data_IF_488577935213
#
_entry.id   IF_488577935213
#
_cell.length_a   1.000
_cell.length_b   1.000
_cell.length_c   1.000
_cell.angle_alpha   90.00
_cell.angle_beta   90.00
_cell.angle_gamma   90.00
#
_symmetry.space_group_name_H-M   'P 1'
#
loop_
_entity.id
_entity.type
_entity.pdbx_description
1 polymer ?
#
# COMPACT_ATOMS: atom_id res chain seq x y z
N UNK A 1 24.13 -4.30 -15.82
CA UNK A 1 24.14 -4.50 -14.05
C UNK A 1 23.43 -4.44 -13.63
N UNK A 2 22.67 -5.53 -12.80
CA UNK A 2 21.69 -6.33 -12.24
C UNK A 2 22.04 -5.00 -10.98
N UNK A 3 21.26 -3.87 -11.11
CA UNK A 3 21.10 -3.27 -9.71
C UNK A 3 20.29 -3.91 -8.45
N UNK A 4 20.28 -4.16 -7.34
CA UNK A 4 19.93 -4.14 -6.60
C UNK A 4 18.56 -3.53 -6.36
N UNK A 5 17.11 -4.42 -5.70
CA UNK A 5 16.35 -3.38 -5.25
C UNK A 5 16.39 -3.07 -3.93
N UNK A 6 16.14 -2.43 -3.29
CA UNK A 6 15.87 -0.83 -3.82
C UNK A 6 17.18 -0.32 -4.12
N UNK A 7 17.26 0.42 -5.33
CA UNK A 7 18.38 1.38 -5.95
C UNK A 7 18.04 2.74 -5.53
N UNK A 8 19.18 3.21 -4.97
CA UNK A 8 19.94 4.88 -4.61
C UNK A 8 21.06 5.08 -5.48
N UNK A 9 20.50 6.00 -6.37
CA UNK A 9 21.80 6.45 -7.48
C UNK A 9 22.69 7.20 -6.50
N UNK A 10 23.62 7.76 -7.30
CA UNK A 10 24.67 8.73 -6.49
C UNK A 10 24.27 9.81 -5.96
N UNK A 11 23.10 10.40 -6.75
CA UNK A 11 22.84 11.99 -6.65
C UNK A 11 22.02 11.80 -4.74
N UNK A 12 21.09 10.49 -5.00
CA UNK A 12 20.99 9.84 -3.49
C UNK A 12 21.80 10.40 -2.58
N UNK A 13 22.71 9.58 -2.58
CA UNK A 13 24.10 9.11 -1.67
C UNK A 13 24.80 10.65 -1.10
N UNK A 14 25.19 11.30 -2.23
CA UNK A 14 25.81 12.53 -2.15
C UNK A 14 24.53 13.76 -1.37
N UNK A 15 23.36 13.54 -1.23
CA UNK A 15 21.80 14.24 -0.38
C UNK A 15 21.94 13.88 0.72
N UNK A 16 21.98 12.94 0.53
CA UNK A 16 22.18 11.91 2.56
C UNK A 16 23.60 12.71 3.31
N UNK A 17 24.28 12.76 2.36
CA UNK A 17 26.11 12.65 2.90
C UNK A 17 25.58 14.63 3.40
N UNK A 18 25.17 15.12 2.21
CA UNK A 18 24.63 17.06 2.84
C UNK A 18 24.15 17.01 3.90
N UNK A 19 23.01 15.98 4.46
CA UNK A 19 22.52 16.08 5.39
C UNK A 19 23.34 15.86 7.32
N UNK A 20 23.87 14.57 6.58
CA UNK A 20 24.84 14.13 7.44
C UNK A 20 25.46 15.26 8.11
N UNK A 21 26.50 15.83 7.22
CA UNK A 21 27.59 17.14 7.35
C UNK A 21 26.76 18.23 7.81
N UNK A 22 26.16 18.50 7.74
CA UNK A 22 24.70 19.39 8.05
C UNK A 22 24.97 19.91 9.83
N UNK A 23 24.43 18.62 9.84
CA UNK A 23 24.01 18.23 11.61
C UNK A 23 22.58 18.26 12.10
N UNK A 24 22.16 19.00 10.78
CA UNK A 24 20.22 18.66 10.80
C UNK A 24 20.03 17.50 10.53
N UNK A 25 19.96 16.85 11.45
CA UNK A 25 19.51 15.49 10.82
C UNK A 25 17.71 15.29 11.44
N UNK A 26 16.93 15.93 12.41
CA UNK A 26 16.12 16.00 12.79
C UNK A 26 15.28 16.85 12.24
N UNK A 27 14.14 16.15 12.28
CA UNK A 27 12.45 17.14 11.53
C UNK A 27 12.29 18.78 11.77
N UNK A 28 12.83 18.88 13.24
CA UNK A 28 12.54 20.24 14.14
C UNK A 28 14.17 21.24 13.36
N UNK A 29 15.35 21.07 13.19
CA UNK A 29 16.60 21.08 12.59
C UNK A 29 16.33 21.46 11.45
N UNK A 30 16.01 20.41 10.54
CA UNK A 30 15.96 20.42 9.26
C UNK A 30 14.85 20.87 8.12
N UNK A 31 14.55 20.83 7.01
CA UNK A 31 13.59 20.59 5.75
C UNK A 31 13.36 20.12 4.86
N UNK A 32 14.07 18.90 5.16
CA UNK A 32 14.02 17.64 3.70
C UNK A 32 12.38 16.67 4.35
N UNK A 33 12.07 16.85 5.46
CA UNK A 33 10.86 16.26 5.66
C UNK A 33 9.49 17.29 5.43
N UNK A 34 9.58 18.76 5.88
CA UNK A 34 9.01 19.46 5.25
C UNK A 34 8.57 20.03 3.78
N UNK A 35 10.00 20.21 3.26
CA UNK A 35 9.84 19.44 1.95
C UNK A 35 9.11 18.41 1.04
N UNK A 36 9.74 17.33 1.63
CA UNK A 36 8.86 15.83 1.04
C UNK A 36 7.09 15.79 1.37
N UNK A 37 6.83 16.03 2.94
CA UNK A 37 5.12 16.62 2.39
C UNK A 37 4.86 17.24 1.34
N UNK A 38 5.49 18.50 0.76
CA UNK A 38 4.89 19.35 0.35
C UNK A 38 5.10 18.63 -0.87
N UNK A 39 6.12 18.01 -1.87
CA UNK A 39 6.05 17.45 -2.71
C UNK A 39 5.54 16.35 -3.01
N UNK A 40 5.04 15.63 -1.70
CA UNK A 40 4.35 14.37 -1.96
C UNK A 40 2.90 14.90 -1.94
N UNK A 41 2.60 15.69 -1.25
CA UNK A 41 1.32 16.28 -1.62
C UNK A 41 1.04 16.87 -2.84
N UNK A 42 2.03 17.79 -3.65
CA UNK A 42 1.79 17.99 -5.19
C UNK A 42 1.35 17.23 -6.01
N UNK A 43 2.23 15.71 -5.53
CA UNK A 43 2.53 14.49 -6.73
C UNK A 43 1.14 14.11 -6.52
N UNK A 44 0.71 13.99 -5.43
CA UNK A 44 -1.35 12.93 -5.08
C UNK A 44 -2.47 14.19 -5.33
N UNK A 45 -2.00 15.39 -5.48
CA UNK A 45 -2.91 16.41 -5.52
C UNK A 45 -3.73 16.80 -4.46
N UNK A 46 -3.19 16.75 -3.14
CA UNK A 46 -3.94 16.11 -1.59
C UNK A 46 -3.58 17.74 -1.08
N UNK A 47 -3.80 17.86 0.22
CA UNK A 47 -4.08 19.17 0.64
C UNK A 47 -2.66 19.12 1.88
N UNK A 48 -2.43 17.89 2.38
CA UNK A 48 -1.54 18.23 3.46
C UNK A 48 -1.44 16.55 3.49
N UNK A 49 0.22 16.45 3.81
CA UNK A 49 0.89 14.98 3.63
C UNK A 49 1.75 15.76 5.03
N UNK A 50 2.34 13.96 5.78
CA UNK A 50 3.11 14.21 6.65
C UNK A 50 3.55 12.71 6.92
N UNK A 51 4.91 13.12 7.06
CA UNK A 51 6.31 12.19 6.78
C UNK A 51 5.85 11.81 8.66
N UNK A 52 6.07 10.34 8.37
CA UNK A 52 6.22 9.28 9.73
C UNK A 52 6.90 8.15 9.48
N UNK A 53 7.34 7.74 10.78
CA UNK A 53 8.53 6.72 11.37
C UNK A 53 8.20 5.62 10.19
N UNK A 54 7.50 5.12 9.62
CA UNK A 54 6.91 3.83 9.20
C UNK A 54 5.27 3.73 8.78
N UNK A 55 4.79 2.48 7.87
CA UNK A 55 3.49 2.70 7.17
C UNK A 55 2.22 1.92 8.77
N UNK A 56 2.88 1.25 9.43
CA UNK A 56 2.51 0.90 10.74
C UNK A 56 1.59 2.01 11.66
N UNK A 57 2.82 3.21 11.93
CA UNK A 57 2.52 4.39 12.22
C UNK A 57 1.91 5.27 11.87
N UNK A 58 1.73 5.22 10.73
CA UNK A 58 0.60 5.44 10.26
C UNK A 58 -1.03 5.34 9.67
N UNK A 59 -1.10 4.07 9.87
CA UNK A 59 -2.73 4.02 10.18
C UNK A 59 -2.73 3.86 11.49
N UNK A 60 -2.37 3.41 12.53
CA UNK A 60 -2.70 4.14 13.86
C UNK A 60 -2.73 5.23 14.54
N UNK A 61 -1.88 5.75 13.83
CA UNK A 61 -2.51 7.97 14.40
C UNK A 61 -3.22 7.86 13.66
N UNK A 62 -3.56 7.52 12.26
CA UNK A 62 -4.69 7.46 11.13
C UNK A 62 -5.96 7.32 11.79
N UNK A 63 -6.52 6.09 12.44
CA UNK A 63 -7.32 5.70 13.57
C UNK A 63 -7.46 6.67 14.51
N UNK A 64 -6.29 6.79 15.10
CA UNK A 64 -6.37 7.44 16.54
C UNK A 64 -6.99 9.47 16.29
N UNK A 65 -6.79 9.70 15.17
CA UNK A 65 -6.93 10.84 15.02
C UNK A 65 -8.74 11.13 14.45
N UNK A 66 -9.68 9.54 14.15
CA UNK A 66 -10.47 9.75 14.29
C UNK A 66 -11.31 9.66 15.52
N UNK A 67 -10.73 9.96 16.79
CA UNK A 67 -11.69 9.75 17.80
C UNK A 67 -12.82 8.62 18.11
N UNK A 68 -12.43 7.11 17.62
CA UNK A 68 -13.12 6.21 17.33
C UNK A 68 -13.07 5.94 19.27
N UNK A 69 -14.36 5.36 19.45
CA UNK A 69 -14.54 5.21 20.66
C UNK A 69 -14.12 3.56 20.33
N UNK A 70 -13.40 2.95 22.04
CA UNK A 70 -13.43 1.74 22.70
C UNK A 70 -14.36 0.01 21.67
N UNK A 71 -15.82 0.79 21.32
CA UNK A 71 -16.40 -0.49 20.97
C UNK A 71 -17.06 -0.27 19.57
N UNK A 72 -16.58 0.78 18.84
CA UNK A 72 -16.36 1.00 17.43
C UNK A 72 -15.70 0.48 16.49
N UNK A 73 -16.60 -0.37 15.33
CA UNK A 73 -15.45 -1.45 14.74
C UNK A 73 -15.22 -0.70 13.07
N UNK A 74 -14.13 -1.49 13.17
CA UNK A 74 -13.76 -1.53 11.54
C UNK A 74 -13.53 -2.47 10.74
N UNK A 75 -14.55 -2.14 9.37
CA UNK A 75 -14.26 -3.00 8.51
C UNK A 75 -12.99 -3.16 7.93
N UNK A 76 -11.78 -4.58 7.84
CA UNK A 76 -10.55 -4.18 7.22
C UNK A 76 -10.77 -5.99 6.29
N UNK A 77 -9.47 -5.35 5.42
CA UNK A 77 -9.85 -6.56 4.41
C UNK A 77 -8.69 -7.95 5.04
N UNK A 78 -9.16 -9.17 5.06
CA UNK A 78 -8.35 -9.94 5.26
C UNK A 78 -7.15 -10.63 4.77
N UNK A 79 -6.94 -9.78 3.37
CA UNK A 79 -5.54 -10.06 2.57
C UNK A 79 -4.86 -9.25 2.51
N UNK A 80 -3.80 -9.16 3.28
CA UNK A 80 -2.68 -7.65 3.19
C UNK A 80 -1.92 -8.52 4.18
N UNK A 81 -0.73 -7.13 4.11
CA UNK A 81 0.27 -7.28 6.08
C UNK A 81 -1.02 -7.26 7.21
N UNK A 82 -0.50 -7.55 8.01
CA UNK A 82 -1.06 -8.13 9.41
C UNK A 82 -1.43 -6.31 9.65
N UNK A 83 -0.71 -5.63 9.69
CA UNK A 83 -1.15 -4.13 10.24
C UNK A 83 -2.42 -3.30 9.77
N UNK A 84 -2.94 -3.69 8.55
CA UNK A 84 -4.10 -3.52 8.15
C UNK A 84 -5.21 -3.90 9.25
N UNK A 85 -5.30 -4.28 9.63
CA UNK A 85 -5.93 -5.37 11.06
C UNK A 85 -5.57 -5.25 12.26
N UNK A 86 -3.97 -5.50 12.50
CA UNK A 86 -3.92 -4.83 14.28
C UNK A 86 -3.49 -3.89 14.48
N UNK A 87 -3.67 -2.74 13.76
CA UNK A 87 -3.67 -1.40 13.99
C UNK A 87 -5.02 -1.02 14.74
N UNK A 88 -6.21 -1.56 14.66
CA UNK A 88 -7.64 -1.77 15.29
C UNK A 88 -7.84 -2.06 16.64
N UNK A 89 -7.10 -3.53 16.41
CA UNK A 89 -6.59 -3.87 18.06
C UNK A 89 -5.85 -2.98 19.14
N UNK A 90 -4.64 -2.64 18.59
CA UNK A 90 -3.72 -1.89 19.24
C UNK A 90 -4.45 -0.41 19.63
N UNK A 91 -5.84 0.03 19.24
CA UNK A 91 -6.66 0.43 19.74
C UNK A 91 -7.43 0.63 20.63
N UNK A 92 -7.42 -0.75 20.79
CA UNK A 92 -8.97 -1.32 21.48
C UNK A 92 -10.48 -1.63 20.75
N UNK A 93 -9.73 -0.78 19.75
CA UNK A 93 -10.94 -0.81 18.36
C UNK A 93 -11.30 -2.53 17.96
N UNK A 94 -12.52 -2.72 16.75
CA UNK A 94 -12.99 -3.93 16.81
C UNK A 94 -12.74 -4.34 15.09
N UNK A 95 -11.77 -5.24 14.78
CA UNK A 95 -11.65 -5.01 13.59
C UNK A 95 -12.89 -6.50 13.04
N UNK A 96 -13.75 -5.88 12.44
CA UNK A 96 -14.46 -7.11 11.36
C UNK A 96 -14.08 -7.13 9.90
N UNK A 97 -13.50 -8.10 9.64
CA UNK A 97 -13.38 -8.75 7.97
C UNK A 97 -14.28 -9.00 7.76
N UNK A 98 -14.18 -7.82 6.16
CA UNK A 98 -15.09 -8.73 4.98
C UNK A 98 -13.91 -9.45 3.94
N UNK A 99 -15.05 -10.13 3.03
CA UNK A 99 -14.39 -10.64 1.66
C UNK A 99 -14.04 -10.18 0.56
N UNK A 100 -13.05 -10.40 0.21
CA UNK A 100 -12.41 -9.73 -1.07
C UNK A 100 -13.35 -10.04 -2.48
N UNK A 101 -13.03 -9.23 -3.24
CA UNK A 101 -12.97 -9.79 -4.93
C UNK A 101 -12.16 -10.66 -5.73
N UNK A 102 -12.43 -10.74 -7.00
CA UNK A 102 -11.98 -12.03 -7.26
C UNK A 102 -10.32 -11.48 -7.58
N UNK A 103 -9.48 -10.38 -7.32
CA UNK A 103 -8.59 -9.99 -7.17
C UNK A 103 -7.84 -9.81 -6.12
N UNK A 104 -8.62 -10.54 -5.06
CA UNK A 104 -7.65 -9.94 -3.34
C UNK A 104 -8.23 -8.67 -2.80
N UNK A 105 -8.78 -7.72 -3.44
CA UNK A 105 -9.00 -6.31 -2.86
C UNK A 105 -10.55 -6.30 -2.24
N UNK A 106 -10.47 -5.32 -1.27
CA UNK A 106 -11.68 -5.56 -0.39
C UNK A 106 -13.25 -5.42 -1.35
N UNK A 107 -14.14 -5.64 -1.17
CA UNK A 107 -15.22 -5.53 -2.23
C UNK A 107 -16.60 -5.02 -1.45
N UNK A 108 -17.17 -4.43 -1.72
CA UNK A 108 -18.45 -3.53 -1.72
C UNK A 108 -19.39 -5.14 -1.30
N UNK A 109 -19.63 -5.57 -1.69
CA UNK A 109 -20.70 -7.12 -1.58
C UNK A 109 -20.21 -7.49 0.20
N UNK A 110 -18.43 -7.81 0.17
CA UNK A 110 -18.49 -8.31 1.57
C UNK A 110 -18.29 -7.22 2.61
N UNK A 111 -18.31 -5.40 2.48
CA UNK A 111 -18.21 -5.08 2.65
C UNK A 111 -19.65 -4.55 3.80
N UNK A 112 -20.92 -4.85 2.32
CA UNK A 112 -22.06 -4.93 3.35
C UNK A 112 -22.56 -6.26 3.90
N UNK A 113 -21.98 -7.17 3.58
CA UNK A 113 -22.49 -8.45 4.14
C UNK A 113 -22.12 -8.40 5.60
N UNK A 114 -21.30 -7.71 5.84
CA UNK A 114 -20.38 -7.67 7.84
C UNK A 114 -20.69 -6.54 8.24
N UNK A 115 -21.11 -5.22 7.51
CA UNK A 115 -21.90 -4.04 7.81
C UNK A 115 -22.92 -4.49 9.31
N UNK A 116 -22.78 -3.37 10.21
CA UNK A 116 -23.20 -3.61 11.38
C UNK A 116 -23.37 -1.77 11.88
N UNK A 117 -23.94 -1.46 12.72
CA UNK A 117 -24.42 0.05 13.76
C UNK A 117 -23.15 0.21 14.51
N UNK A 118 -22.06 -1.10 14.23
CA UNK A 118 -20.73 -0.36 15.66
C UNK A 118 -19.61 0.03 14.46
N UNK A 119 -19.96 0.08 13.46
CA UNK A 119 -18.84 0.43 12.28
C UNK A 119 -18.95 2.20 11.72
N UNK A 120 -17.38 2.09 12.20
CA UNK A 120 -17.25 3.69 12.15
C UNK A 120 -16.17 3.94 10.82
N UNK A 121 -15.44 2.56 10.95
CA UNK A 121 -14.41 3.10 9.40
C UNK A 121 -14.31 2.19 8.62
N UNK A 122 -13.60 2.20 7.44
CA UNK A 122 -13.37 0.88 6.52
C UNK A 122 -11.76 1.41 6.23
N UNK A 123 -11.03 0.05 6.04
CA UNK A 123 -10.07 0.31 5.64
C UNK A 123 -9.70 -0.60 4.25
N UNK A 124 -9.14 0.23 3.19
CA UNK A 124 -9.28 -0.37 2.09
C UNK A 124 -7.77 -0.25 2.38
N UNK A 125 -7.10 -1.74 1.22
CA UNK A 125 -5.82 -1.52 0.67
C UNK A 125 -5.75 -1.74 -0.37
N UNK A 126 -4.86 -1.17 -1.20
CA UNK A 126 -5.31 -1.39 -2.99
C UNK A 126 -3.84 -2.11 -2.78
N UNK A 127 -4.27 -3.47 -2.75
CA UNK A 127 -3.51 -4.93 -3.16
C UNK A 127 -2.77 -4.81 -3.95
N UNK A 128 -1.34 -5.05 -3.88
CA UNK A 128 0.03 -5.75 -5.10
C UNK A 128 -0.31 -4.14 -5.93
N UNK A 129 -0.73 -3.14 -5.79
CA UNK A 129 -0.22 -1.50 -6.60
C UNK A 129 -1.68 -2.00 -7.47
N UNK A 130 -3.15 -2.71 -7.24
CA UNK A 130 -4.18 -2.81 -7.99
C UNK A 130 -5.12 -2.30 -7.15
N UNK A 131 -5.98 -0.91 -7.59
CA UNK A 131 -6.75 -0.15 -6.77
C UNK A 131 -7.99 -1.06 -6.63
N UNK A 132 -8.46 -0.68 -5.34
CA UNK A 132 -10.21 -0.99 -5.09
C UNK A 132 -11.05 -0.31 -5.95
N UNK A 133 -12.06 -0.87 -6.27
CA UNK A 133 -13.33 -0.49 -6.88
C UNK A 133 -13.72 0.58 -5.99
N UNK A 134 -13.16 1.86 -6.02
CA UNK A 134 -13.65 3.05 -4.81
C UNK A 134 -15.09 3.22 -5.07
N UNK A 135 -15.53 3.57 -6.23
CA UNK A 135 -16.95 3.90 -6.28
C UNK A 135 -18.15 3.71 -5.31
N UNK A 136 -18.13 2.26 -5.59
CA UNK A 136 -19.35 2.07 -4.83
C UNK A 136 -18.75 1.93 -3.17
N UNK A 137 -18.12 1.70 -2.64
CA UNK A 137 -17.54 1.66 -1.90
C UNK A 137 -17.09 3.16 -1.17
N UNK A 138 -17.16 4.23 -1.71
CA UNK A 138 -17.54 5.73 -1.29
C UNK A 138 -18.95 5.85 -1.41
N UNK A 139 -19.40 5.57 -2.34
CA UNK A 139 -20.99 5.86 -2.49
C UNK A 139 -21.53 5.27 -0.57
N UNK A 140 -20.74 4.23 -0.49
CA UNK A 140 -21.48 3.54 1.10
C UNK A 140 -21.11 4.12 2.16
N UNK A 141 -19.71 4.56 2.02
CA UNK A 141 -19.17 5.41 3.19
C UNK A 141 -20.03 6.98 3.17
N UNK A 142 -20.55 7.25 2.03
CA UNK A 142 -20.99 8.49 2.45
C UNK A 142 -22.50 8.17 2.90
N UNK A 143 -23.72 6.91 2.43
CA UNK A 143 -24.50 6.58 2.74
C UNK A 143 -24.68 6.43 4.19
N UNK A 144 -23.60 5.90 5.05
CA UNK A 144 -23.81 5.50 6.37
C UNK A 144 -22.96 5.99 6.70
N UNK A 145 -22.37 7.64 6.55
CA UNK A 145 -21.58 8.56 7.50
C UNK A 145 -20.08 7.65 8.09
N UNK A 146 -19.53 7.26 7.24
CA UNK A 146 -18.40 6.11 8.03
C UNK A 146 -17.28 6.87 7.53
N UNK A 147 -15.98 6.91 8.09
CA UNK A 147 -14.84 7.20 7.77
C UNK A 147 -14.01 5.89 6.49
N UNK A 148 -13.48 6.98 5.40
CA UNK A 148 -12.60 5.98 4.89
C UNK A 148 -10.90 6.07 5.15
N UNK A 149 -9.95 4.82 5.21
CA UNK A 149 -8.92 5.48 5.24
C UNK A 149 -7.63 4.53 3.99
N UNK A 150 -7.24 4.90 3.25
CA UNK A 150 -6.45 4.08 1.89
C UNK A 150 -5.23 3.83 2.33
N UNK A 151 -5.50 2.48 2.61
CA UNK A 151 -3.81 1.74 3.16
C UNK A 151 -3.47 2.03 1.35
N UNK A 152 -2.28 2.96 1.01
CA UNK A 152 -1.80 2.82 -0.22
C UNK A 152 -0.46 2.42 -0.26
N UNK A 153 0.16 1.84 0.99
CA UNK A 153 1.69 1.13 1.23
C UNK A 153 2.42 0.47 -0.28
N UNK A 154 1.19 -0.67 -1.08
CA UNK A 154 1.75 -1.14 -2.11
C UNK A 154 1.37 -0.17 -3.09
N UNK A 155 0.64 0.77 -3.51
CA UNK A 155 -0.13 1.61 -4.43
C UNK A 155 0.70 2.71 -5.16
N UNK A 156 2.06 2.95 -4.82
CA UNK A 156 2.89 4.41 -4.99
C UNK A 156 2.00 4.80 -6.86
N UNK A 157 1.48 5.81 -7.03
CA UNK A 157 1.62 5.84 -8.42
C UNK A 157 0.45 5.24 -9.20
N UNK A 158 -0.24 4.55 -8.41
CA UNK A 158 -1.64 3.85 -8.95
C UNK A 158 -2.48 5.11 -9.43
N UNK A 159 -3.44 4.75 -9.99
CA UNK A 159 -4.70 5.67 -10.57
C UNK A 159 -5.97 5.23 -10.59
N UNK A 160 -6.57 5.66 -10.20
CA UNK A 160 -8.44 5.49 -10.41
C UNK A 160 -9.60 6.59 -11.00
N UNK A 161 -10.21 6.40 -11.94
CA UNK A 161 -10.22 7.33 -12.83
C UNK A 161 -9.93 8.57 -13.12
N UNK A 162 -8.27 9.34 -13.63
CA UNK A 162 -7.74 10.17 -13.57
C UNK A 162 -6.97 10.63 -12.44
N UNK A 163 -7.18 10.12 -11.40
CA UNK A 163 -6.30 10.30 -10.32
C UNK A 163 -5.79 9.67 -9.39
N UNK A 164 -4.49 10.35 -8.92
CA UNK A 164 -3.92 9.17 -7.96
C UNK A 164 -4.57 8.87 -6.97
N UNK A 165 -4.28 7.42 -6.48
CA UNK A 165 -4.97 6.88 -5.34
C UNK A 165 -4.13 7.95 -3.70
N UNK A 166 -4.88 7.69 -2.51
CA UNK A 166 -4.47 8.50 -1.64
C UNK A 166 -5.42 9.90 -1.66
N UNK A 167 -6.22 9.74 -2.59
CA UNK A 167 -6.66 11.58 -2.79
C UNK A 167 -8.23 11.22 -2.96
N UNK A 168 -8.89 9.95 -2.30
CA UNK A 168 -9.90 9.40 -2.25
C UNK A 168 -10.54 9.65 -0.55
N UNK A 169 -10.55 9.06 -0.15
CA UNK A 169 -10.26 8.40 1.08
C UNK A 169 -10.07 10.01 2.35
N UNK A 170 -11.19 9.99 3.46
CA UNK A 170 -10.96 10.85 4.40
C UNK A 170 -8.82 10.92 4.71
N UNK A 171 -8.87 10.08 5.13
CA UNK A 171 -6.86 9.64 5.03
C UNK A 171 -6.30 8.48 4.08
N UNK A 172 -5.11 8.30 3.89
CA UNK A 172 -4.21 8.24 3.20
C UNK A 172 -3.37 7.60 3.76
N UNK A 173 -2.83 6.33 4.03
CA UNK A 173 -1.84 5.67 4.80
C UNK A 173 -0.60 5.46 3.68
N UNK A 174 0.81 5.52 3.81
CA UNK A 174 1.28 5.37 2.86
C UNK A 174 2.41 4.46 3.95
N UNK A 175 3.68 3.55 3.23
CA UNK A 175 4.70 2.74 3.57
C UNK A 175 5.91 2.62 2.69
N UNK A 176 7.03 3.41 2.63
CA UNK A 176 8.76 3.22 2.19
C UNK A 176 9.35 2.35 2.98
N UNK A 177 8.77 1.26 3.09
CA UNK A 177 10.06 0.02 3.71
C UNK A 177 10.44 -0.70 2.76
N UNK A 178 11.43 -1.11 2.77
CA UNK A 178 12.60 -1.47 1.67
C UNK A 178 11.95 -1.97 1.11
N UNK A 179 10.62 -3.33 0.70
CA UNK A 179 10.05 -3.99 -0.53
C UNK A 179 9.18 -2.78 -1.07
N UNK A 180 9.20 -1.79 -1.39
CA UNK A 180 8.46 -0.76 -1.64
C UNK A 180 8.09 -0.17 -2.82
N UNK A 181 7.54 0.27 -3.64
CA UNK A 181 7.31 1.09 -4.68
C UNK A 181 8.84 1.89 -4.49
N UNK A 182 8.26 2.79 -3.38
CA UNK A 182 9.17 3.47 -3.05
C UNK A 182 9.73 3.53 -1.76
N UNK A 183 11.36 3.26 -1.46
CA UNK A 183 11.88 3.38 -0.21
C UNK A 183 12.30 4.74 0.03
N UNK A 184 12.67 4.68 1.32
CA UNK A 184 13.44 5.31 2.07
C UNK A 184 14.41 5.55 2.81
N UNK A 185 14.93 4.30 2.38
CA UNK A 185 16.78 3.48 3.05
C UNK A 185 15.62 2.73 3.93
N UNK A 186 14.77 1.77 3.85
CA UNK A 186 14.65 0.82 4.54
C UNK A 186 13.40 0.87 5.30
N UNK A 187 13.21 1.64 6.18
CA UNK A 187 11.46 2.30 7.01
C UNK A 187 11.16 3.98 6.62
N UNK A 188 10.43 4.16 6.73
CA UNK A 188 9.28 5.03 6.46
C UNK A 188 8.01 5.36 6.28
N UNK A 189 7.25 6.40 6.36
CA UNK A 189 5.57 6.37 6.09
C UNK A 189 5.42 7.81 5.71
N UNK A 190 4.23 8.05 5.06
CA UNK A 190 3.59 9.21 4.90
C UNK A 190 2.36 9.20 5.59
N UNK A 191 1.32 10.34 5.80
CA UNK A 191 -0.02 10.02 5.77
C UNK A 191 -0.65 11.54 5.13
N UNK A 192 -1.53 11.61 4.35
CA UNK A 192 -2.35 12.89 3.52
C UNK A 192 -3.74 12.96 3.33
N UNK A 193 -4.62 14.11 4.39
CA UNK A 193 -5.51 14.00 3.98
C UNK A 193 -6.10 15.66 3.19
N UNK A 194 -7.12 15.94 2.84
CA UNK A 194 -7.97 17.00 2.17
C UNK A 194 -7.91 17.86 3.77
N UNK A 195 -8.62 17.18 4.51
CA UNK A 195 -8.89 18.08 5.71
C UNK A 195 -7.99 18.38 6.71
N UNK A 196 -8.24 19.99 6.75
CA UNK A 196 -7.24 20.68 7.43
C UNK A 196 -7.61 20.24 9.04
N UNK A 197 -8.31 19.91 9.60
CA UNK A 197 -8.56 19.34 11.18
C UNK A 197 -8.14 18.17 11.30
N UNK A 198 -8.20 17.36 10.64
CA UNK A 198 -7.50 16.20 10.62
C UNK A 198 -5.89 15.95 10.54
N UNK A 199 -5.53 16.93 9.70
CA UNK A 199 -3.93 16.92 9.69
C UNK A 199 -3.83 17.73 10.83
N UNK A 200 -4.26 18.72 10.99
CA UNK A 200 -4.03 19.35 13.03
C UNK A 200 -3.88 18.18 13.75
N UNK A 201 -4.61 17.38 13.43
CA UNK A 201 -4.82 15.98 14.48
C UNK A 201 -4.06 15.05 14.60
N UNK A 202 -3.15 14.63 13.81
CA UNK A 202 -2.50 13.89 12.79
C UNK A 202 -1.29 14.34 13.36
N UNK A 203 -1.29 15.86 12.68
CA UNK A 203 0.80 16.41 13.29
C UNK A 203 0.56 16.50 14.74
N UNK A 204 -0.26 16.85 15.36
CA UNK A 204 -0.27 16.46 17.18
C UNK A 204 0.19 15.48 17.68
N UNK A 205 -0.68 14.64 17.20
CA UNK A 205 -0.38 12.59 17.57
C UNK A 205 1.14 12.39 17.14
N UNK A 206 1.41 13.23 15.79
CA UNK A 206 2.73 12.10 15.61
C UNK A 206 4.12 13.00 15.95
N UNK A 207 3.67 13.82 16.83
CA UNK A 207 4.94 15.00 17.83
C UNK A 207 4.71 15.15 19.52
N UNK A 208 3.91 14.12 20.14
CA UNK A 208 4.61 14.19 21.34
C UNK A 208 2.80 14.46 22.01
N UNK A 209 1.89 15.35 20.92
CA UNK A 209 0.38 15.97 21.17
C UNK A 209 0.54 17.05 21.04
N UNK A 210 1.74 18.08 20.59
CA UNK A 210 1.85 19.16 20.45
C UNK A 210 0.51 19.61 19.80
N UNK A 211 0.51 21.27 20.26
CA UNK A 211 -0.52 22.36 20.09
C UNK A 211 0.14 22.92 18.12
N UNK A 212 -0.71 22.76 17.46
CA UNK A 212 0.42 23.19 16.34
C UNK A 212 0.33 24.52 16.41
N UNK A 213 -0.26 25.29 16.75
CA UNK A 213 -0.67 26.76 17.08
C UNK A 213 0.17 27.56 17.31
N UNK A 214 0.18 27.08 19.21
CA UNK A 214 0.97 27.19 19.96
C UNK A 214 2.53 27.02 20.15
N UNK A 215 2.64 26.03 19.34
CA UNK A 215 4.22 26.08 18.52
C UNK A 215 4.68 27.12 17.63
N UNK A 216 4.15 27.53 16.80
CA UNK A 216 4.11 28.32 15.61
C UNK A 216 3.81 29.75 16.09
N UNK A 217 3.12 29.96 17.17
CA UNK A 217 2.49 31.39 17.90
C UNK A 217 3.70 32.04 18.41
N UNK A 218 4.33 33.23 17.53
CA UNK A 218 5.39 33.69 18.11
C UNK A 218 5.11 34.85 19.13
N UNK A 219 4.32 35.17 19.22
CA UNK A 219 3.65 36.25 20.54
C UNK A 219 4.13 35.04 22.20
N UNK A 220 4.80 36.32 22.82
CA UNK A 220 5.69 35.67 23.99
C UNK A 220 6.59 34.49 23.89
N UNK A 221 7.94 34.99 23.06
CA UNK A 221 9.15 34.08 22.40
C UNK A 221 9.76 33.95 24.15
N UNK A 222 9.90 34.31 25.69
CA UNK A 222 10.47 34.40 26.74
C UNK A 222 10.02 33.72 27.85
N UNK A 223 8.38 33.36 27.96
CA UNK A 223 8.04 32.47 28.77
C UNK A 223 7.72 30.83 28.20
N UNK A 224 7.67 29.96 29.18
CA UNK A 224 7.64 28.76 28.74
C UNK A 224 6.09 28.92 28.56
N UNK A 225 5.98 27.91 27.34
CA UNK A 225 4.90 27.29 27.01
C UNK A 225 3.94 26.08 27.26
N UNK A 226 3.46 25.72 27.65
CA UNK A 226 2.36 24.35 27.70
C UNK A 226 2.11 24.26 26.15
N UNK A 227 2.56 23.31 25.75
CA UNK A 227 2.18 23.12 24.21
C UNK A 227 1.37 21.85 23.81
N UNK A 228 1.59 20.73 24.74
CA UNK A 228 0.80 19.15 24.61
C UNK A 228 -0.81 19.86 24.57
N UNK A 229 -1.65 19.39 23.63
CA UNK A 229 -3.13 18.99 24.39
C UNK A 229 -3.49 17.49 23.84
N UNK A 230 -2.82 17.18 23.76
CA UNK A 230 -3.24 15.48 23.00
C UNK A 230 -1.94 14.54 23.55
N UNK A 231 -2.72 13.23 23.88
CA UNK A 231 -1.46 11.83 23.87
C UNK A 231 -1.19 12.09 22.67
N UNK A 232 -0.17 11.88 22.28
CA UNK A 232 1.11 11.35 20.76
C UNK A 232 2.30 10.91 21.45
N UNK A 233 3.17 10.75 20.19
CA UNK A 233 4.35 10.14 20.77
C UNK A 233 5.19 10.82 19.49
N UNK A 234 6.40 10.21 20.06
CA UNK A 234 7.95 10.91 18.61
C UNK A 234 7.40 9.57 17.88
N UNK A 235 6.57 10.16 16.46
CA UNK A 235 6.82 9.50 15.16
C UNK A 235 7.47 9.87 13.83
N UNK A 236 7.93 10.78 14.31
CA UNK A 236 8.92 11.68 12.93
C UNK A 236 10.01 10.92 12.08
N UNK A 237 9.74 11.06 11.22
CA UNK A 237 10.55 10.88 10.04
C UNK A 237 11.92 11.32 10.26
N UNK A 238 12.99 10.81 10.41
CA UNK A 238 14.34 11.79 10.12
C UNK A 238 14.64 11.98 8.21
N UNK A 239 15.67 13.44 8.60
CA UNK A 239 15.76 14.04 7.50
C UNK A 239 16.67 13.12 6.41
N UNK A 240 17.16 12.64 6.95
CA UNK A 240 18.38 11.61 5.92
C UNK A 240 16.91 10.55 5.02
N UNK A 241 15.75 9.81 5.91
CA UNK A 241 14.89 8.83 5.28
C UNK A 241 14.50 10.22 4.55
N UNK A 242 13.64 11.41 4.34
CA UNK A 242 13.33 12.07 3.64
C UNK A 242 13.70 12.74 2.53
N UNK A 243 14.94 13.01 2.29
CA UNK A 243 15.88 13.10 1.22
C UNK A 243 16.10 12.40 0.45
N UNK A 244 15.92 11.11 1.04
CA UNK A 244 15.62 9.69 -0.09
C UNK A 244 14.70 9.57 -0.72
N UNK A 245 13.13 9.97 0.47
CA UNK A 245 12.15 10.13 -0.42
C UNK A 245 11.81 10.58 -1.34
N UNK A 246 12.39 12.12 -1.30
CA UNK A 246 11.98 12.97 -2.58
C UNK A 246 12.97 12.02 -4.15
N UNK A 247 14.24 11.67 -3.27
CA UNK A 247 14.78 11.36 -4.50
C UNK A 247 13.61 10.45 -5.82
N UNK A 248 13.57 9.31 -4.73
CA UNK A 248 12.62 8.42 -5.06
C UNK A 248 11.03 9.02 -5.93
N UNK A 249 10.95 9.81 -5.48
CA UNK A 249 9.68 11.11 -5.63
C UNK A 249 9.80 10.92 -7.33
N UNK A 250 10.47 11.83 -7.30
CA UNK A 250 11.44 12.19 -8.77
C UNK A 250 11.17 10.99 -9.51
N UNK A 251 11.85 9.92 -9.49
CA UNK A 251 11.69 8.71 -10.35
C UNK A 251 10.68 8.01 -10.30
N UNK A 252 9.58 8.10 -9.23
CA UNK A 252 8.05 7.28 -9.18
C UNK A 252 7.71 7.15 -10.76
N UNK A 253 7.21 8.02 -11.44
CA UNK A 253 6.68 7.82 -12.63
C UNK A 253 7.07 6.81 -13.55
N UNK A 254 8.92 6.94 -14.27
CA UNK A 254 9.36 6.26 -14.81
C UNK A 254 9.47 4.74 -14.24
N UNK A 255 9.88 5.41 -12.57
CA UNK A 255 9.25 3.06 -12.32
C UNK A 255 8.21 2.44 -12.67
N UNK A 256 6.64 3.42 -12.56
CA UNK A 256 5.82 2.81 -12.66
C UNK A 256 5.62 2.23 -14.23
N UNK A 257 6.16 3.10 -14.95
CA UNK A 257 6.15 2.90 -16.43
C UNK A 257 6.97 1.09 -16.27
N UNK A 258 8.23 1.38 -16.26
CA UNK A 258 8.70 -0.02 -16.34
C UNK A 258 8.34 -1.02 -15.32
N UNK A 259 7.49 -0.98 -14.52
CA UNK A 259 6.76 -1.97 -13.66
C UNK A 259 6.29 -2.31 -14.87
N UNK A 260 4.82 -1.81 -15.57
CA UNK A 260 3.57 -2.13 -16.12
C UNK A 260 4.47 -2.69 -17.39
N UNK A 261 5.28 -2.25 -18.00
CA UNK A 261 6.09 -2.78 -19.11
C UNK A 261 6.88 -4.31 -18.86
N UNK A 262 6.93 -4.78 -17.67
CA UNK A 262 7.75 -5.99 -17.28
C UNK A 262 6.71 -6.63 -16.68
N UNK A 263 5.32 -6.16 -16.31
CA UNK A 263 4.29 -6.88 -16.01
C UNK A 263 3.67 -7.26 -17.26
N UNK A 264 3.51 -6.47 -18.17
CA UNK A 264 3.17 -6.92 -19.82
C UNK A 264 3.66 -7.92 -20.17
N UNK A 265 5.18 -8.03 -20.07
CA UNK A 265 6.08 -8.90 -20.62
C UNK A 265 5.58 -10.52 -20.05
N UNK A 266 5.18 -11.00 -18.95
CA UNK A 266 5.13 -11.83 -18.19
C UNK A 266 3.45 -11.98 -18.50
N UNK A 267 2.34 -11.15 -18.43
CA UNK A 267 0.95 -11.95 -18.59
C UNK A 267 0.84 -11.53 -20.33
N UNK A 268 1.58 -11.09 -21.41
CA UNK A 268 1.62 -11.27 -22.24
C UNK A 268 2.39 -12.82 -23.00
N UNK A 269 3.94 -12.47 -22.38
CA UNK A 269 4.37 -14.32 -22.69
C UNK A 269 3.30 -15.36 -22.51
N UNK A 270 2.82 -15.31 -21.08
CA UNK A 270 2.18 -16.74 -20.55
C UNK A 270 0.45 -16.90 -20.93
N UNK A 271 0.36 -15.82 -22.15
CA UNK A 271 -1.25 -15.96 -22.36
C UNK A 271 -1.55 -17.52 -22.65
N UNK A 272 -1.11 -18.22 -23.47
CA UNK A 272 -1.16 -19.54 -23.53
C UNK A 272 -1.96 -20.05 -22.74
N UNK A 273 -1.08 -20.45 -21.21
CA UNK A 273 -1.92 -20.90 -20.35
C UNK A 273 -3.02 -20.36 -19.18
N UNK A 274 -3.46 -19.03 -19.72
CA UNK A 274 -4.76 -18.88 -19.24
C UNK A 274 -5.87 -19.27 -20.44
N UNK A 275 -5.78 -19.00 -21.71
CA UNK A 275 -6.48 -19.08 -23.12
C UNK A 275 -6.98 -20.27 -23.47
N UNK A 276 -5.80 -21.35 -23.95
CA UNK A 276 -5.47 -22.50 -24.48
C UNK A 276 -5.75 -23.84 -23.50
N UNK A 277 -4.72 -23.82 -22.47
CA UNK A 277 -4.56 -24.81 -21.34
C UNK A 277 -4.94 -24.50 -20.10
N UNK A 278 -5.84 -23.39 -19.65
CA UNK A 278 -6.92 -23.22 -18.59
C UNK A 278 -5.62 -23.88 -17.27
N UNK A 279 -4.30 -23.45 -17.38
CA UNK A 279 -3.65 -23.72 -15.88
C UNK A 279 -3.53 -22.62 -15.22
N UNK A 280 -3.46 -21.53 -15.58
CA UNK A 280 -3.67 -20.04 -14.91
C UNK A 280 -4.62 -19.41 -15.22
N UNK A 281 -4.87 -18.62 -14.51
CA UNK A 281 -6.03 -17.86 -14.26
C UNK A 281 -5.44 -16.14 -14.59
N UNK A 282 -5.73 -15.45 -15.11
CA UNK A 282 -5.45 -14.28 -15.71
C UNK A 282 -6.22 -13.47 -14.30
N UNK A 283 -5.44 -12.06 -13.77
CA UNK A 283 -6.49 -11.52 -13.03
C UNK A 283 -7.45 -10.66 -13.42
N UNK A 284 -8.85 -10.66 -13.19
CA UNK A 284 -9.64 -9.94 -13.33
C UNK A 284 -10.04 -8.13 -13.16
N UNK A 285 -9.01 -7.39 -13.82
CA UNK A 285 -9.12 -5.92 -13.91
C UNK A 285 -10.69 -6.02 -14.65
N UNK A 286 -11.13 -4.73 -13.46
CA UNK A 286 -12.70 -4.19 -13.90
C UNK A 286 -12.06 -3.25 -15.18
N UNK A 287 -10.87 -2.55 -14.78
CA UNK A 287 -11.08 -1.48 -15.50
C UNK A 287 -9.56 -2.36 -16.54
N UNK A 288 -10.06 -2.33 -17.92
CA UNK A 288 -8.43 -2.80 -18.39
C UNK A 288 -7.65 -1.59 -19.27
N UNK A 289 -6.22 -1.04 -18.62
CA UNK A 289 -5.16 -0.01 -18.70
C UNK A 289 -4.17 -0.93 -18.42
N UNK A 290 -3.72 -1.40 -19.64
CA UNK A 290 -2.74 -1.55 -20.32
C UNK A 290 -2.10 -0.41 -21.29
N UNK A 291 -0.64 0.01 -20.53
CA UNK A 291 0.05 0.45 -21.75
C UNK A 291 0.60 -0.46 -23.17
N UNK A 292 -0.83 -0.68 -23.74
CA UNK A 292 -0.27 -1.68 -24.92
C UNK A 292 -1.09 -1.21 -26.37
N UNK A 293 -1.73 -0.09 -26.28
CA UNK A 293 -1.69 1.16 -27.37
C UNK A 293 -0.90 2.54 -27.63
N UNK A 294 -0.04 2.49 -28.22
CA UNK A 294 0.36 4.11 -27.99
C UNK A 294 -0.97 5.27 -28.67
N UNK A 295 -1.87 4.99 -28.75
CA UNK A 295 -2.72 6.30 -29.66
C UNK A 295 -4.27 6.55 -28.97
N UNK A 296 -4.66 5.89 -27.35
CA UNK A 296 -6.19 6.18 -27.07
C UNK A 296 -5.47 7.45 -25.62
N UNK A 297 -6.22 8.30 -26.11
CA UNK A 297 -6.19 9.55 -24.93
C UNK A 297 -7.54 9.16 -23.81
N UNK A 298 -8.09 7.81 -23.82
CA UNK A 298 -8.86 7.19 -23.00
C UNK A 298 -7.98 6.16 -21.81
N UNK A 299 -7.04 5.86 -21.82
CA UNK A 299 -5.91 4.56 -21.60
C UNK A 299 -5.61 5.71 -20.02
N UNK A 300 -5.95 6.87 -19.53
CA UNK A 300 -4.61 7.20 -18.55
C UNK A 300 -5.80 7.22 -17.27
N UNK A 301 -6.82 7.10 -17.51
CA UNK A 301 -7.59 6.85 -16.33
C UNK A 301 -7.40 5.63 -14.77
N UNK A 302 -7.04 4.86 -15.40
CA UNK A 302 -7.00 3.71 -14.26
C UNK A 302 -5.45 3.16 -14.53
N UNK A 303 -4.59 3.00 -13.74
CA UNK A 303 -3.15 2.76 -13.37
C UNK A 303 -2.64 1.54 -12.30
N UNK A 304 -2.48 0.48 -12.58
CA UNK A 304 -1.65 -0.48 -11.60
C UNK A 304 -0.08 -0.15 -11.10
N UNK A 305 0.09 0.06 -10.05
CA UNK A 305 1.26 0.22 -9.71
C UNK A 305 2.52 -0.55 -10.32
N UNK A 306 1.88 -1.88 -10.32
CA UNK A 306 2.42 -3.19 -9.94
C UNK A 306 3.29 -3.48 -9.14
N UNK A 307 3.18 -3.58 -7.91
CA UNK A 307 4.04 -3.53 -6.81
C UNK A 307 4.03 -5.34 -7.11
N UNK A 308 3.76 -5.90 -6.99
CA UNK A 308 3.62 -7.36 -7.67
C UNK A 308 2.58 -8.15 -8.36
N UNK A 309 3.24 -8.44 -9.31
CA UNK A 309 2.35 -9.24 -10.29
C UNK A 309 1.78 -10.81 -9.21
N UNK A 310 0.20 -10.84 -9.54
CA UNK A 310 -0.53 -11.99 -9.35
C UNK A 310 -1.34 -12.65 -10.30
N UNK A 311 -0.75 -13.84 -10.32
CA UNK A 311 -1.61 -14.59 -11.13
C UNK A 311 -2.25 -15.63 -10.55
N UNK A 312 -3.17 -16.66 -11.27
CA UNK A 312 -3.86 -17.41 -10.17
C UNK A 312 -3.57 -18.37 -10.62
N UNK A 313 -3.66 -20.13 -10.15
CA UNK A 313 -3.68 -21.06 -11.15
C UNK A 313 -5.20 -22.17 -10.91
N UNK A 314 -5.77 -22.84 -12.15
CA UNK A 314 -6.25 -23.68 -11.49
C UNK A 314 -5.95 -24.74 -10.93
N UNK A 315 -6.39 -24.79 -9.85
CA UNK A 315 -6.75 -25.66 -8.31
C UNK A 315 -6.62 -27.26 -9.45
N UNK A 316 -7.86 -27.48 -9.92
CA UNK A 316 -7.76 -29.02 -10.43
C UNK A 316 -6.90 -29.18 -11.08
N UNK A 317 -6.13 -28.55 -11.79
CA UNK A 317 -5.36 -28.96 -12.86
C UNK A 317 -3.81 -28.89 -12.31
N UNK A 318 -3.49 -28.15 -11.24
CA UNK A 318 -1.83 -27.84 -10.54
C UNK A 318 -1.73 -27.29 -8.64
N UNK A 319 -0.89 -28.51 -8.20
CA UNK A 319 -1.12 -27.77 -7.08
C UNK A 319 -0.23 -26.67 -6.86
N UNK A 320 -0.33 -26.02 -6.29
CA UNK A 320 0.19 -24.63 -5.88
C UNK A 320 1.58 -24.88 -5.12
N UNK A 321 1.51 -25.42 -4.32
CA UNK A 321 3.15 -25.32 -3.15
C UNK A 321 3.93 -26.03 -4.05
N UNK A 322 3.41 -27.33 -5.17
CA UNK A 322 4.31 -27.88 -5.91
C UNK A 322 5.01 -27.12 -6.95
N UNK A 323 4.05 -26.43 -7.95
CA UNK A 323 4.68 -25.19 -8.62
C UNK A 323 5.14 -24.50 -8.20
N UNK A 324 5.25 -23.86 -7.00
CA UNK A 324 6.04 -22.76 -6.48
C UNK A 324 7.26 -23.13 -6.03
N UNK A 325 7.46 -24.60 -5.65
CA UNK A 325 8.83 -25.24 -5.45
C UNK A 325 9.44 -25.06 -6.52
N UNK A 326 8.82 -25.51 -8.06
CA UNK A 326 9.64 -25.83 -8.94
C UNK A 326 10.20 -24.98 -9.36
N UNK A 327 9.14 -23.74 -9.59
CA UNK A 327 9.66 -22.39 -9.89
C UNK A 327 11.07 -21.56 -9.29
N UNK A 328 10.88 -21.75 -7.97
CA UNK A 328 11.96 -21.73 -6.81
C UNK A 328 13.32 -22.09 -7.15
N UNK A 329 13.24 -23.04 -7.36
CA UNK A 329 14.47 -24.50 -7.76
C UNK A 329 14.78 -23.92 -9.07
N UNK A 330 14.41 -23.18 -9.80
CA UNK A 330 14.62 -22.21 -11.46
C UNK A 330 15.06 -21.45 -11.13
N UNK A 331 15.64 -20.69 -9.59
CA UNK A 331 15.41 -19.02 -9.59
C UNK A 331 14.54 -18.24 -10.38
N UNK A 332 12.95 -18.87 -10.42
CA UNK A 332 12.10 -17.78 -10.54
C UNK A 332 11.49 -17.29 -9.05
N UNK A 333 11.58 -16.40 -8.61
CA UNK A 333 11.21 -16.08 -7.61
C UNK A 333 9.92 -15.73 -7.76
N UNK A 334 8.81 -16.44 -6.46
CA UNK A 334 7.44 -16.74 -6.87
C UNK A 334 6.94 -17.37 -5.42
N UNK A 335 6.06 -16.68 -5.14
CA UNK A 335 5.23 -16.90 -3.48
C UNK A 335 3.68 -16.85 -3.76
N UNK A 336 3.49 -17.00 -2.35
CA UNK A 336 1.68 -17.15 -2.64
C UNK A 336 0.90 -15.31 -2.57
N UNK A 337 2.27 -14.86 -2.21
CA UNK A 337 1.63 -13.04 -1.96
C UNK A 337 1.36 -12.44 -0.32
N UNK A 338 0.66 -12.28 -0.48
CA UNK A 338 0.04 -11.28 0.90
C UNK A 338 -0.60 -12.63 2.09
N UNK A 339 -0.22 -12.21 3.07
CA UNK A 339 -1.43 -13.16 3.78
C UNK A 339 -2.64 -13.16 3.38
N UNK A 340 -2.81 -14.64 3.23
CA UNK A 340 -4.71 -14.90 2.66
C UNK A 340 -5.61 -14.41 3.46
N UNK A 341 -5.28 -14.30 4.76
CA UNK A 341 -6.32 -14.82 5.43
C UNK A 341 -6.14 -14.32 7.02
N UNK A 342 -5.77 -12.65 6.98
CA UNK A 342 -5.14 -12.90 8.37
C UNK A 342 -5.94 -12.84 9.94
N UNK A 343 -7.27 -13.08 9.34
CA UNK A 343 -7.68 -13.72 10.98
C UNK A 343 -7.56 -15.25 11.31
N UNK A 344 -6.69 -15.76 10.63
CA UNK A 344 -6.43 -16.99 10.51
C UNK A 344 -5.06 -16.82 11.85
N UNK A 345 -4.37 -15.67 11.73
CA UNK A 345 -3.32 -15.67 12.81
C UNK A 345 -3.26 -16.23 14.14
N UNK A 346 -2.55 -16.63 15.07
CA UNK A 346 -2.71 -16.76 16.49
C UNK A 346 -3.15 -15.63 16.99
N UNK A 347 -2.71 -14.21 17.06
CA UNK A 347 -3.46 -13.29 17.73
C UNK A 347 -4.77 -13.13 17.48
N UNK A 348 -5.41 -12.97 16.23
CA UNK A 348 -6.77 -13.05 15.90
C UNK A 348 -7.71 -14.01 16.92
N UNK A 349 -7.26 -15.23 16.65
CA UNK A 349 -7.59 -16.64 17.41
C UNK A 349 -7.58 -16.28 18.58
N UNK A 350 -7.01 -16.08 19.61
CA UNK A 350 -6.33 -15.99 21.38
C UNK A 350 -7.41 -14.67 21.10
N UNK A 351 -7.82 -13.23 20.55
CA UNK A 351 -8.67 -12.33 20.84
C UNK A 351 -9.81 -12.71 20.65
N UNK A 352 -10.68 -13.51 19.80
CA UNK A 352 -11.40 -14.11 19.21
C UNK A 352 -12.40 -12.98 18.45
N UNK A 353 -11.04 -12.55 17.48
CA UNK A 353 -11.84 -11.54 16.18
C UNK A 353 -11.28 -12.11 14.85
N UNK A 354 -12.35 -13.39 14.35
CA UNK A 354 -12.95 -14.04 13.27
C UNK A 354 -13.45 -13.96 12.47
N UNK A 355 -14.03 -14.21 11.67
CA UNK A 355 -15.76 -14.50 10.82
C UNK A 355 -15.96 -16.17 11.49
N UNK A 356 -17.19 -16.51 11.47
CA UNK A 356 -18.16 -17.80 12.28
C UNK A 356 -17.70 -18.20 10.82
N UNK A 357 -17.73 -18.08 9.70
CA UNK A 357 -17.42 -19.02 8.26
C UNK A 357 -15.99 -18.18 7.59
N UNK A 358 -15.08 -18.97 7.50
CA UNK A 358 -14.15 -18.52 6.51
C UNK A 358 -14.30 -18.15 5.13
N UNK A 359 -13.97 -16.75 4.63
CA UNK A 359 -14.54 -16.36 4.01
C UNK A 359 -13.69 -16.41 2.46
N UNK A 360 -14.90 -17.34 1.67
CA UNK A 360 -14.57 -17.91 0.57
C UNK A 360 -13.58 -17.42 -0.74
N UNK A 361 -13.82 -16.19 -0.92
CA UNK A 361 -12.60 -15.50 -2.20
C UNK A 361 -11.37 -15.57 -1.93
N UNK A 362 -11.89 -15.11 0.04
CA UNK A 362 -10.08 -14.71 0.29
C UNK A 362 -9.20 -16.69 0.53
N UNK A 363 -9.96 -17.08 0.96
CA UNK A 363 -9.43 -18.87 0.94
C UNK A 363 -9.08 -19.31 -0.13
N UNK A 364 -10.15 -19.12 -1.61
CA UNK A 364 -9.98 -19.37 -2.68
C UNK A 364 -8.49 -19.19 -3.25
N UNK A 365 -8.52 -17.70 -3.51
CA UNK A 365 -7.19 -16.62 -3.55
C UNK A 365 -5.82 -17.18 -3.17
N UNK A 366 -6.07 -17.71 -1.47
CA UNK A 366 -5.30 -18.12 -0.63
C UNK A 366 -4.15 -19.38 -1.36
N UNK A 367 -5.63 -20.18 -1.83
CA UNK A 367 -5.05 -21.65 -2.05
C UNK A 367 -4.54 -21.05 -3.77
N UNK A 368 -4.92 -20.51 -4.19
CA UNK A 368 -4.67 -20.31 -5.72
C UNK A 368 -3.37 -19.77 -6.24
N UNK A 369 -3.16 -18.23 -5.76
CA UNK A 369 -2.33 -16.92 -6.11
C UNK A 369 -0.55 -17.53 -6.51
N UNK A 370 -0.14 -17.35 -7.27
CA UNK A 370 0.88 -16.84 -7.42
C UNK A 370 1.74 -15.65 -7.75
N UNK A 371 2.48 -15.01 -7.08
CA UNK A 371 3.33 -14.02 -6.85
C UNK A 371 4.69 -13.86 -7.40
N UNK A 372 4.64 -13.09 -8.35
CA UNK A 372 5.85 -12.56 -9.05
C UNK A 372 6.29 -11.19 -8.64
N UNK A 373 7.54 -10.83 -7.73
CA UNK A 373 7.92 -9.60 -7.57
C UNK A 373 8.45 -8.88 -8.47
N UNK A 374 8.29 -7.78 -8.92
CA UNK A 374 8.23 -6.38 -10.30
C UNK A 374 9.59 -5.78 -9.65
N UNK A 375 10.38 -5.98 -10.43
CA UNK A 375 11.86 -5.29 -10.53
C UNK A 375 11.94 -4.16 -11.54
N UNK A 376 11.54 -2.94 -11.69
CA UNK A 376 11.59 -2.26 -12.59
C UNK A 376 13.44 -2.03 -13.23
N UNK A 377 14.46 -2.73 -12.71
CA UNK A 377 15.80 -2.53 -13.27
C UNK A 377 15.52 -3.97 -13.49
N UNK A 378 14.98 -4.77 -13.85
CA UNK A 378 15.06 -6.11 -14.71
C UNK A 378 15.27 -5.73 -15.94
N UNK A 379 15.89 -6.37 -16.91
CA UNK A 379 15.82 -6.32 -17.95
C UNK A 379 15.14 -6.99 -18.99
N UNK A 380 14.69 -6.46 -20.18
CA UNK A 380 13.65 -7.51 -20.99
C UNK A 380 13.92 -8.50 -21.42
N UNK A 381 15.20 -8.64 -21.62
CA UNK A 381 15.48 -10.03 -22.19
C UNK A 381 15.40 -11.09 -20.63
N UNK A 382 16.09 -10.56 -19.53
CA UNK A 382 16.19 -11.36 -18.27
C UNK A 382 14.99 -11.62 -18.23
N UNK A 383 13.87 -10.61 -18.43
CA UNK A 383 12.52 -11.11 -18.38
C UNK A 383 11.73 -12.29 -19.32
N UNK A 384 12.26 -12.05 -20.47
CA UNK A 384 12.09 -13.25 -21.54
C UNK A 384 12.55 -14.70 -21.01
N UNK A 385 13.51 -14.76 -20.75
CA UNK A 385 14.63 -15.79 -19.99
C UNK A 385 13.61 -16.80 -19.03
N UNK A 386 13.16 -16.20 -17.96
CA UNK A 386 12.28 -16.67 -17.07
C UNK A 386 10.66 -16.62 -17.11
N UNK A 387 10.39 -16.01 -18.33
CA UNK A 387 8.99 -16.38 -18.82
C UNK A 387 9.36 -17.81 -19.78
N UNK A 388 10.42 -18.14 -20.35
CA UNK A 388 10.65 -19.36 -21.37
C UNK A 388 10.93 -20.79 -20.27
N UNK A 389 11.93 -20.28 -19.01
CA UNK A 389 11.54 -21.20 -17.89
C UNK A 389 10.34 -21.44 -17.44
N UNK A 390 9.44 -20.40 -16.97
CA UNK A 390 7.99 -20.54 -16.81
C UNK A 390 7.06 -21.39 -17.35
N UNK A 391 7.67 -21.31 -18.90
CA UNK A 391 6.58 -21.89 -20.29
C UNK A 391 7.17 -23.42 -19.69
N UNK A 392 8.29 -23.61 -19.66
CA UNK A 392 9.04 -25.28 -19.64
C UNK A 392 8.66 -25.71 -18.33
N UNK A 393 8.56 -25.39 -17.37
CA UNK A 393 7.71 -25.79 -15.96
C UNK A 393 6.36 -26.13 -16.26
N UNK A 394 5.71 -24.82 -16.83
CA UNK A 394 3.92 -25.61 -17.26
C UNK A 394 3.57 -26.35 -17.79
N UNK A 395 4.66 -26.73 -18.70
CA UNK A 395 4.24 -27.33 -19.75
C UNK A 395 3.94 -29.25 -19.35
N UNK A 396 4.67 -29.24 -18.11
CA UNK A 396 5.02 -30.49 -17.65
C UNK A 396 3.31 -30.91 -16.94
N UNK A 397 2.50 -29.95 -17.01
CA UNK A 397 1.13 -29.92 -16.26
C UNK A 397 0.26 -29.65 -17.16
N UNK A 398 0.45 -29.44 -18.50
CA UNK A 398 -0.14 -29.11 -19.80
C UNK A 398 -0.92 -30.45 -20.12
#
# INVERSE_FOLDING_TARGET
MNLSYPYFNQNTQRRVQKVLKSGRVNYWTGNECKDFEKEFSNYHKVKHSLTVSNGSVALEISLQALNLKKRDSVIVTPRSFIMSASCVLNLGLKPIFADVDDNGNLSIEGIKTVYNKSVRAIIVVHLNGLVCDLDPILNFVKKKNLFLIEDCSQAHGAVYKGKKVGSFGHISTWSFCQDKIMSTGGEGGMISTNNTKLWLKLWSLKDHGKNYKNVFDKKNNNQFKWLHDDLGSNYRMTEMQAVIGREQLKSLDKQIKKRNLIANLYLYGLKDYYLKFDILKKPRFKYQTYYLKKNSKKNNQYFHAFYRLNLFINKNKINQKKLIEQLNKNKINCGVGSCPEIYREKIFKKLKFYPKKRLSNAKLLGETSLMFPINPYKSSTKVKLEINTIKKILNKFS
#
